data_IF_045244591534
#
_entry.id   IF_045244591534
#
_cell.length_a   1.000
_cell.length_b   1.000
_cell.length_c   1.000
_cell.angle_alpha   90.00
_cell.angle_beta   90.00
_cell.angle_gamma   90.00
#
_symmetry.space_group_name_H-M   'P 1'
#
loop_
_entity.id
_entity.type
_entity.pdbx_description
1 polymer ?
#
# COMPACT_ATOMS: atom_id res chain seq x y z
N UNK A 1 3.60 -26.18 -3.67
CA UNK A 1 3.49 -24.41 -2.76
C UNK A 1 1.90 -24.89 -2.98
N UNK A 2 0.96 -24.20 -1.66
CA UNK A 2 -0.43 -24.18 -2.32
C UNK A 2 -0.79 -22.89 -2.96
N UNK A 3 -1.98 -22.92 -3.90
CA UNK A 3 -2.35 -21.69 -4.89
C UNK A 3 -2.75 -20.68 -3.71
N UNK A 4 -2.80 -20.73 -2.60
CA UNK A 4 -3.46 -19.67 -1.43
C UNK A 4 -2.43 -18.64 -0.74
N UNK A 5 -1.10 -19.60 -0.59
CA UNK A 5 0.27 -19.54 0.34
C UNK A 5 0.92 -18.44 -1.05
N UNK A 6 0.72 -18.76 -2.20
CA UNK A 6 1.22 -18.14 -3.29
C UNK A 6 0.90 -16.72 -3.83
N UNK A 7 -0.90 -16.33 -3.46
CA UNK A 7 -1.59 -15.26 -3.52
C UNK A 7 -1.21 -14.16 -2.46
N UNK A 8 -0.90 -14.85 -1.25
CA UNK A 8 -0.55 -13.89 -0.38
C UNK A 8 0.93 -13.66 -0.04
N UNK A 9 2.21 -14.52 -0.76
CA UNK A 9 3.05 -13.85 -0.79
C UNK A 9 2.89 -13.09 -2.55
N UNK A 10 2.67 -13.25 -3.33
CA UNK A 10 2.01 -12.11 -4.53
C UNK A 10 2.04 -10.77 -3.90
N UNK A 11 0.62 -10.93 -2.82
CA UNK A 11 0.31 -9.64 -2.43
C UNK A 11 1.38 -9.07 -1.27
N UNK A 12 2.38 -9.08 -0.98
CA UNK A 12 2.93 -8.83 0.06
C UNK A 12 4.34 -8.63 -0.59
N UNK A 13 4.64 -9.06 -1.76
CA UNK A 13 5.47 -8.74 -2.53
C UNK A 13 5.22 -7.39 -3.33
N UNK A 14 4.19 -6.91 -3.53
CA UNK A 14 3.45 -6.23 -4.65
C UNK A 14 3.60 -4.64 -3.30
N UNK A 15 3.04 -5.01 -2.22
CA UNK A 15 3.04 -3.99 -1.30
C UNK A 15 4.07 -3.43 -0.60
N UNK A 16 5.60 -4.57 -0.96
CA UNK A 16 6.61 -3.86 -0.77
C UNK A 16 7.08 -3.35 -1.60
N UNK A 17 7.06 -3.71 -2.90
CA UNK A 17 7.20 -2.94 -4.26
C UNK A 17 6.06 -1.25 -4.09
N UNK A 18 5.18 -1.17 -3.93
CA UNK A 18 3.98 0.00 -3.46
C UNK A 18 4.93 0.77 -2.17
N UNK A 19 5.26 0.14 -1.19
CA UNK A 19 6.14 0.80 -0.31
C UNK A 19 7.32 1.69 -0.66
N UNK A 20 8.13 1.06 -1.30
CA UNK A 20 9.42 1.84 -2.20
C UNK A 20 8.80 2.84 -2.87
N UNK A 21 8.17 2.85 -4.04
CA UNK A 21 7.61 3.83 -4.26
C UNK A 21 7.12 4.67 -3.99
N UNK A 22 6.01 4.85 -2.62
CA UNK A 22 5.66 5.60 -1.58
C UNK A 22 7.28 6.61 -1.03
N UNK A 23 8.52 6.04 -1.09
CA UNK A 23 9.42 6.75 -0.88
C UNK A 23 9.81 7.60 -1.62
N UNK A 24 9.52 7.57 -2.82
CA UNK A 24 9.96 8.72 -4.11
C UNK A 24 8.89 10.09 -3.40
N UNK A 25 9.49 11.29 -3.45
CA UNK A 25 8.83 12.48 -2.87
C UNK A 25 8.35 13.24 -4.30
N UNK A 26 7.14 12.96 -4.05
CA UNK A 26 6.54 13.18 -5.37
C UNK A 26 5.07 14.34 -4.51
N UNK A 27 5.24 15.23 -3.65
CA UNK A 27 4.56 16.22 -3.08
C UNK A 27 4.91 17.12 -3.53
N UNK A 28 3.58 17.99 -3.93
CA UNK A 28 3.12 19.24 -4.15
C UNK A 28 2.60 20.05 -3.03
N UNK A 29 3.08 20.14 -1.85
CA UNK A 29 3.06 21.31 -1.23
C UNK A 29 2.63 19.98 -0.04
N UNK A 30 1.32 20.11 0.53
CA UNK A 30 1.15 19.56 1.88
C UNK A 30 -0.15 18.70 1.30
N UNK A 31 -1.10 19.20 0.28
CA UNK A 31 -2.69 18.73 -0.24
C UNK A 31 -2.55 17.89 -1.30
N UNK A 32 -1.45 18.20 -2.44
CA UNK A 32 -1.31 17.48 -3.13
C UNK A 32 0.34 16.54 -3.40
N UNK A 33 -0.15 14.90 -3.46
CA UNK A 33 0.86 13.84 -3.80
C UNK A 33 0.04 12.90 -4.61
N UNK A 34 0.80 12.56 -5.56
CA UNK A 34 1.60 11.34 -6.56
C UNK A 34 1.51 10.43 -5.82
N UNK A 35 0.47 9.37 -5.51
CA UNK A 35 1.02 8.22 -4.99
C UNK A 35 1.32 7.16 -6.17
N UNK A 36 2.66 7.01 -6.51
CA UNK A 36 3.40 5.94 -7.69
C UNK A 36 2.76 4.49 -6.75
N UNK A 37 2.73 4.29 -5.66
CA UNK A 37 2.84 2.87 -4.74
C UNK A 37 1.00 2.22 -5.57
N UNK A 38 0.15 3.23 -5.76
CA UNK A 38 -0.88 2.77 -6.20
C UNK A 38 -0.94 1.89 -7.80
N UNK A 39 0.32 1.92 -8.51
CA UNK A 39 0.05 1.32 -9.55
C UNK A 39 0.55 -0.18 -9.39
N UNK A 40 1.50 -1.09 -8.72
CA UNK A 40 1.44 -2.29 -8.36
C UNK A 40 0.18 -2.81 -7.64
N UNK A 41 -0.40 -1.96 -6.42
CA UNK A 41 -0.98 -2.45 -5.94
C UNK A 41 -2.77 -2.56 -6.93
N UNK A 42 -2.88 -2.03 -7.82
CA UNK A 42 -3.89 -1.74 -8.52
C UNK A 42 -3.68 -2.82 -9.92
N UNK A 43 -2.64 -2.85 -10.22
CA UNK A 43 -2.39 -4.35 -11.63
C UNK A 43 -2.37 -6.03 -10.70
N UNK A 44 -2.33 -5.73 -9.15
CA UNK A 44 -2.12 -6.73 -8.71
C UNK A 44 -3.83 -7.36 -8.29
N UNK A 45 -4.59 -6.02 -7.85
CA UNK A 45 -6.09 -6.14 -7.69
C UNK A 45 -6.87 -6.69 -8.77
N UNK A 46 -6.37 -5.59 -10.08
CA UNK A 46 -7.22 -6.27 -11.04
C UNK A 46 -6.94 -7.80 -11.62
N UNK A 47 -5.33 -8.17 -11.12
CA UNK A 47 -5.58 -9.63 -11.96
C UNK A 47 -6.02 -10.58 -10.62
N UNK A 48 -5.89 -10.39 -9.48
CA UNK A 48 -6.36 -11.52 -8.26
C UNK A 48 -7.45 -11.30 -7.83
N UNK A 49 -8.46 -10.29 -8.07
CA UNK A 49 -9.21 -9.62 -7.69
C UNK A 49 -9.55 -8.59 -6.63
N UNK A 50 -10.48 -8.50 -5.84
CA UNK A 50 -11.00 -7.51 -5.00
C UNK A 50 -10.30 -7.74 -3.54
N UNK A 51 -10.49 -8.85 -3.42
CA UNK A 51 -10.11 -9.73 -1.90
C UNK A 51 -8.78 -9.84 -1.66
N UNK A 52 -8.14 -10.17 -2.23
CA UNK A 52 -6.23 -9.95 -2.24
C UNK A 52 -5.71 -8.39 -2.46
N UNK A 53 -6.36 -7.96 -3.45
CA UNK A 53 -5.76 -6.53 -3.63
C UNK A 53 -5.97 -5.65 -2.05
N UNK A 54 -7.60 -5.80 -1.53
CA UNK A 54 -7.64 -4.64 -0.16
C UNK A 54 -6.24 -5.43 0.90
N UNK A 55 -6.32 -6.45 1.13
CA UNK A 55 -5.56 -7.22 2.16
C UNK A 55 -3.87 -6.79 1.87
N UNK A 56 -3.38 -7.03 0.25
CA UNK A 56 -2.53 -6.30 -0.22
C UNK A 56 -2.34 -4.56 0.08
N UNK A 57 -3.24 -3.78 -0.14
CA UNK A 57 -3.65 -2.45 0.09
C UNK A 57 -3.36 -2.12 1.90
N UNK A 58 -4.15 -2.84 2.62
CA UNK A 58 -3.89 -2.84 4.29
C UNK A 58 -2.63 -2.99 4.56
N UNK A 59 -1.73 -3.82 3.94
CA UNK A 59 -0.64 -3.84 4.68
C UNK A 59 0.27 -2.93 3.57
N UNK A 60 0.32 -2.50 2.67
CA UNK A 60 1.35 -1.14 2.41
C UNK A 60 0.45 -0.23 3.03
N UNK A 61 -0.76 0.28 3.49
CA UNK A 61 -1.26 1.12 4.52
C UNK A 61 -0.91 1.19 6.00
N UNK A 62 -0.31 0.34 6.26
CA UNK A 62 0.10 -0.61 7.69
C UNK A 62 1.53 -0.41 7.81
N UNK A 63 2.04 -0.42 6.55
CA UNK A 63 3.55 -0.21 6.57
C UNK A 63 4.74 1.34 6.46
N UNK A 64 3.47 2.40 6.68
CA UNK A 64 3.21 3.42 6.49
C UNK A 64 4.00 4.50 7.83
N UNK A 65 3.40 3.44 8.94
CA UNK A 65 3.34 3.80 10.30
C UNK A 65 5.02 3.68 10.88
N UNK A 66 5.39 2.35 10.83
CA UNK A 66 7.19 2.05 11.23
C UNK A 66 7.71 2.83 10.64
N UNK A 67 7.86 3.26 9.24
CA UNK A 67 8.83 3.91 8.08
C UNK A 67 8.72 5.56 8.58
N UNK A 68 7.33 6.11 9.34
CA UNK A 68 7.08 7.03 9.76
C UNK A 68 6.90 8.53 8.58
N UNK A 69 6.11 7.17 7.79
CA UNK A 69 5.51 8.21 6.54
C UNK A 69 4.23 8.99 6.61
N UNK A 70 3.10 8.62 7.52
CA UNK A 70 2.14 9.23 7.75
C UNK A 70 2.07 10.05 8.35
N UNK A 71 1.11 11.18 8.15
CA UNK A 71 1.14 12.59 8.45
C UNK A 71 -0.28 12.63 9.40
N UNK A 72 0.42 12.39 10.74
CA UNK A 72 -0.82 12.12 12.06
C UNK A 72 -1.21 13.52 12.36
N UNK A 73 -2.39 13.88 12.38
CA UNK A 73 -3.15 15.00 12.83
C UNK A 73 -3.77 14.46 13.94
N UNK A 74 -4.96 13.22 14.36
CA UNK A 74 -5.23 12.96 15.16
C UNK A 74 -5.46 11.59 15.36
N UNK A 75 -6.13 11.34 16.35
CA UNK A 75 -6.40 9.50 16.52
C UNK A 75 -7.40 9.26 15.51
N UNK A 76 -8.55 10.24 16.01
CA UNK A 76 -9.91 9.93 14.86
C UNK A 76 -9.48 9.48 13.10
N UNK A 77 -8.47 10.56 12.83
CA UNK A 77 -7.58 9.89 11.16
C UNK A 77 -6.94 8.82 11.08
N UNK A 78 -6.76 8.00 12.23
CA UNK A 78 -5.62 6.64 11.90
C UNK A 78 -6.73 5.90 12.13
N UNK A 79 -7.55 5.80 13.00
CA UNK A 79 -8.64 4.79 13.50
C UNK A 79 -9.99 4.62 12.96
N UNK A 80 -10.39 5.89 12.21
CA UNK A 80 -11.14 5.50 10.94
C UNK A 80 -11.04 5.84 9.85
#
# INVERSE_FOLDING_TARGET
>A
MQIKTKILVDGTLMAALAMVFSLIPLQVGSSFSISLGQIPLTIFALRRGVKPGLLAGLVWGLLHFPLGQVYFLSVPQVLT
#
